data_IF_905480214211
#
_entry.id   IF_905480214211
#
_cell.length_a   1.000
_cell.length_b   1.000
_cell.length_c   1.000
_cell.angle_alpha   90.00
_cell.angle_beta   90.00
_cell.angle_gamma   90.00
#
_symmetry.space_group_name_H-M   'P 1'
#
loop_
_entity.id
_entity.type
_entity.pdbx_description
1 polymer ?
#
# COMPACT_ATOMS: atom_id res chain seq x y z
N UNK A 1 -7.92 -9.47 0.20
CA UNK A 1 -8.25 -8.80 -1.25
C UNK A 1 -8.37 -9.17 -2.40
N UNK A 2 -7.95 -9.71 -3.40
CA UNK A 2 -8.77 -10.69 -4.12
C UNK A 2 -10.17 -11.26 -4.03
N UNK A 3 -10.69 -12.33 -3.02
CA UNK A 3 -11.92 -12.53 -2.79
C UNK A 3 -12.35 -11.24 -2.36
N UNK A 4 -11.87 -10.31 -1.47
CA UNK A 4 -12.47 -9.04 -1.42
C UNK A 4 -13.37 -8.33 -2.72
N UNK A 5 -12.26 -8.10 -3.46
CA UNK A 5 -12.39 -7.37 -5.13
C UNK A 5 -13.25 -8.19 -5.85
N UNK A 6 -13.41 -9.50 -5.85
CA UNK A 6 -14.26 -10.16 -6.52
C UNK A 6 -15.86 -10.22 -5.60
N UNK A 7 -15.79 -9.99 -4.68
CA UNK A 7 -17.37 -10.00 -3.50
C UNK A 7 -17.56 -8.49 -3.54
N UNK A 8 -17.30 -7.57 -4.30
CA UNK A 8 -17.88 -6.73 -5.10
C UNK A 8 -18.87 -6.43 -5.89
N UNK A 9 -18.76 -7.24 -6.68
CA UNK A 9 -19.86 -7.65 -8.25
C UNK A 9 -19.58 -6.56 -8.77
N UNK A 10 -19.09 -5.71 -9.11
CA UNK A 10 -18.61 -5.09 -10.34
C UNK A 10 -18.41 -5.24 -11.50
N UNK A 11 -19.26 -4.81 -12.39
CA UNK A 11 -19.36 -5.23 -14.04
C UNK A 11 -17.79 -5.09 -15.05
N UNK A 12 -16.67 -3.82 -13.78
CA UNK A 12 -15.29 -3.76 -14.76
C UNK A 12 -14.66 -3.55 -13.39
N UNK A 13 -13.44 -4.18 -12.95
CA UNK A 13 -12.67 -3.36 -12.26
C UNK A 13 -11.52 -3.14 -12.67
N UNK A 14 -10.77 -2.57 -12.69
CA UNK A 14 -9.45 -1.99 -13.10
C UNK A 14 -8.15 -2.21 -12.36
N UNK A 15 -7.37 -3.48 -11.98
CA UNK A 15 -6.30 -3.58 -11.11
C UNK A 15 -5.12 -2.96 -11.70
N UNK A 16 -4.45 -1.96 -11.14
CA UNK A 16 -2.92 -1.50 -11.19
C UNK A 16 -2.01 -2.11 -9.89
N UNK A 17 -0.76 -2.46 -10.17
CA UNK A 17 0.17 -2.81 -8.74
C UNK A 17 1.37 -2.30 -9.40
N UNK A 18 2.21 -2.13 -8.51
CA UNK A 18 3.55 -2.31 -8.63
C UNK A 18 4.58 -2.19 -7.05
N UNK A 19 5.37 -1.22 -7.30
CA UNK A 19 6.03 -1.07 -5.95
C UNK A 19 6.69 0.17 -6.24
N UNK A 20 7.24 0.88 -5.17
CA UNK A 20 7.72 2.55 -4.46
C UNK A 20 8.64 2.39 -3.18
N UNK A 21 9.85 3.19 -3.80
CA UNK A 21 10.99 2.89 -3.23
C UNK A 21 12.16 1.97 -2.86
N UNK A 22 13.32 1.96 -2.04
CA UNK A 22 14.04 1.27 -1.36
C UNK A 22 13.55 0.61 -0.20
N UNK A 23 13.57 -0.57 0.06
CA UNK A 23 13.53 -0.62 1.89
C UNK A 23 15.21 -0.50 2.55
N UNK A 24 14.92 0.35 3.93
CA UNK A 24 15.94 0.76 4.26
C UNK A 24 15.54 -0.12 5.73
N UNK A 25 16.54 -1.16 5.86
CA UNK A 25 16.82 -1.77 7.55
C UNK A 25 17.89 -1.21 8.74
N UNK A 26 17.63 -1.31 10.09
CA UNK A 26 19.11 -1.18 10.55
C UNK A 26 19.85 -1.95 10.54
N UNK A 27 21.34 -2.08 10.16
CA UNK A 27 22.23 -2.41 10.64
C UNK A 27 23.08 -3.04 11.87
N UNK A 28 24.02 -3.90 12.18
CA UNK A 28 24.25 -3.76 13.44
C UNK A 28 25.00 -2.63 14.37
N UNK A 29 25.47 -1.26 13.04
CA UNK A 29 25.51 -0.35 14.15
C UNK A 29 24.41 1.20 14.10
N UNK A 30 22.98 0.34 13.80
CA UNK A 30 21.92 0.71 14.02
C UNK A 30 21.78 1.87 12.87
N UNK A 31 22.54 2.38 12.12
CA UNK A 31 22.40 2.96 11.21
C UNK A 31 21.49 2.09 9.76
N UNK A 32 20.24 2.90 8.98
CA UNK A 32 19.83 2.40 7.92
C UNK A 32 20.28 1.90 6.70
N UNK A 33 20.23 1.00 6.14
CA UNK A 33 20.50 0.87 4.95
C UNK A 33 20.10 -0.01 4.01
N UNK A 34 19.97 1.03 2.70
CA UNK A 34 19.50 0.02 1.37
C UNK A 34 19.76 -1.59 1.36
N UNK A 35 18.36 -2.22 1.64
CA UNK A 35 18.37 -3.51 0.46
C UNK A 35 18.16 -3.63 -0.65
N UNK A 36 19.36 -4.21 -1.39
CA UNK A 36 19.14 -4.96 -2.65
C UNK A 36 19.18 -6.58 -2.39
N UNK A 37 18.83 -6.79 -3.93
CA UNK A 37 19.05 -8.65 -3.96
C UNK A 37 20.38 -9.04 -4.37
N UNK A 38 21.13 -8.16 -5.11
CA UNK A 38 22.99 -8.42 -5.23
C UNK A 38 23.06 -6.51 -5.27
N UNK A 39 24.73 -6.78 -5.04
CA UNK A 39 25.11 -5.31 -4.66
C UNK A 39 24.58 -3.96 -5.65
N UNK A 40 24.01 -3.40 -5.18
CA UNK A 40 23.63 -2.32 -6.02
C UNK A 40 22.41 -2.45 -7.10
N UNK A 41 21.88 -4.03 -7.44
CA UNK A 41 21.16 -4.45 -8.43
C UNK A 41 20.10 -4.96 -8.01
N UNK A 42 18.90 -4.63 -8.91
CA UNK A 42 17.66 -4.79 -7.41
C UNK A 42 17.02 -4.52 -6.11
N UNK A 43 16.35 -2.96 -6.12
CA UNK A 43 16.05 -2.72 -5.16
C UNK A 43 15.21 -3.27 -4.75
N UNK A 44 14.98 -4.20 -3.16
CA UNK A 44 13.94 -4.17 -2.18
C UNK A 44 12.72 -3.54 -2.22
N UNK A 45 11.90 -3.09 -2.88
CA UNK A 45 11.16 -2.52 -2.81
C UNK A 45 10.83 -1.70 -0.65
N UNK A 46 10.30 -0.45 -0.97
CA UNK A 46 9.83 -0.61 0.57
C UNK A 46 8.29 -0.53 0.29
N UNK A 47 7.71 -0.38 -0.24
CA UNK A 47 6.16 -0.80 -0.82
C UNK A 47 6.27 -1.71 -1.70
N UNK A 48 4.82 -2.39 -1.56
CA UNK A 48 4.21 -2.96 -2.53
C UNK A 48 2.97 -2.48 -2.61
N UNK A 49 2.14 -1.93 -3.97
CA UNK A 49 0.92 -1.13 -3.91
C UNK A 49 0.30 -1.72 -5.18
N UNK A 50 -1.31 -1.45 -4.70
CA UNK A 50 -2.87 -1.86 -5.45
C UNK A 50 -3.28 -0.72 -5.64
N UNK A 51 -3.86 0.26 -6.63
CA UNK A 51 -4.62 0.73 -6.47
C UNK A 51 -6.28 -0.21 -7.18
N UNK A 52 -6.94 -0.38 -6.60
CA UNK A 52 -8.38 -0.86 -7.42
C UNK A 52 -9.35 0.42 -8.00
N UNK A 53 -9.89 0.29 -8.98
CA UNK A 53 -10.71 1.22 -9.60
C UNK A 53 -11.91 0.59 -10.16
N UNK A 54 -12.95 1.01 -9.97
CA UNK A 54 -14.34 0.90 -10.81
C UNK A 54 -15.32 2.13 -11.05
N UNK A 55 -15.81 2.67 -12.32
CA UNK A 55 -15.86 3.33 -12.55
C UNK A 55 -15.25 5.22 -12.59
N UNK A 56 -15.72 6.00 -12.00
CA UNK A 56 -15.18 7.09 -11.04
C UNK A 56 -14.41 7.02 -9.28
N UNK A 57 -14.45 5.90 -8.79
CA UNK A 57 -14.54 5.70 -8.20
C UNK A 57 -12.82 4.91 -7.92
N UNK A 58 -11.95 4.83 -6.65
CA UNK A 58 -10.57 4.30 -6.72
C UNK A 58 -10.14 4.48 -5.24
N UNK A 59 -9.28 3.41 -4.90
CA UNK A 59 -8.51 3.44 -3.52
C UNK A 59 -7.39 2.44 -3.68
N UNK A 60 -5.88 3.36 -3.22
CA UNK A 60 -4.93 2.36 -3.00
C UNK A 60 -4.54 2.17 -1.72
N UNK A 61 -3.99 0.76 -2.11
CA UNK A 61 -3.27 0.17 -0.74
C UNK A 61 -1.69 -0.21 -0.55
N UNK A 62 -1.42 0.32 0.05
CA UNK A 62 0.22 0.64 0.35
C UNK A 62 0.33 -0.51 1.29
N UNK A 63 1.50 -1.50 0.79
CA UNK A 63 1.64 -2.54 2.11
C UNK A 63 3.46 -2.38 2.09
N UNK A 64 3.55 -2.03 3.36
CA UNK A 64 4.81 -2.02 3.95
C UNK A 64 5.60 -3.17 4.49
N UNK A 65 6.87 -3.09 3.23
CA UNK A 65 7.91 -4.54 2.62
C UNK A 65 8.63 -4.80 4.07
N UNK A 66 8.09 -4.91 5.32
CA UNK A 66 9.20 -4.46 6.23
C UNK A 66 8.25 -5.50 7.89
N UNK A 67 8.69 -6.82 7.73
CA UNK A 67 7.80 -7.36 8.85
C UNK A 67 8.25 -7.39 10.39
N UNK A 68 9.14 -6.52 10.46
CA UNK A 68 10.09 -5.83 11.74
C UNK A 68 9.66 -4.73 11.98
N UNK A 69 9.24 -4.02 11.27
CA UNK A 69 9.33 -2.32 11.66
C UNK A 69 8.57 -1.82 12.74
N UNK A 70 9.46 -0.98 13.50
CA UNK A 70 8.77 -0.23 14.68
C UNK A 70 7.77 0.68 14.31
N UNK A 71 7.03 0.89 15.33
CA UNK A 71 6.08 1.11 14.89
C UNK A 71 5.79 3.17 15.37
N UNK A 72 7.27 3.25 15.67
CA UNK A 72 7.65 4.83 15.31
C UNK A 72 8.20 4.72 13.88
N UNK A 73 8.45 3.75 12.78
CA UNK A 73 9.11 3.99 11.89
C UNK A 73 7.61 3.83 10.68
N UNK A 74 6.64 3.04 11.72
CA UNK A 74 5.69 3.18 10.74
C UNK A 74 4.76 4.22 10.52
N UNK A 75 5.28 4.75 11.41
CA UNK A 75 4.17 6.38 12.08
C UNK A 75 5.20 7.44 10.65
N UNK A 76 6.31 7.05 11.23
CA UNK A 76 7.30 8.42 9.89
C UNK A 76 7.31 7.79 8.51
N UNK A 77 6.81 6.69 7.82
CA UNK A 77 7.25 6.07 6.68
C UNK A 77 5.62 6.04 5.86
N UNK A 78 4.63 6.47 6.94
CA UNK A 78 3.27 6.67 7.06
C UNK A 78 2.82 7.96 5.83
N UNK A 79 2.70 7.86 4.54
CA UNK A 79 2.61 8.68 3.56
C UNK A 79 1.41 9.57 3.10
N UNK A 80 0.07 8.87 3.68
CA UNK A 80 -0.93 8.88 3.69
C UNK A 80 -2.06 8.85 5.27
N UNK A 81 -3.11 9.38 4.89
CA UNK A 81 -4.11 9.29 5.93
C UNK A 81 -4.66 8.17 5.64
N UNK A 82 -4.72 6.72 6.65
CA UNK A 82 -4.72 5.48 6.29
C UNK A 82 -6.51 5.73 6.45
N UNK A 83 -7.32 5.31 5.56
CA UNK A 83 -8.91 5.43 5.14
C UNK A 83 -9.42 3.56 5.39
N UNK A 84 -8.71 2.67 5.76
CA UNK A 84 -8.55 1.24 5.90
C UNK A 84 -9.99 1.20 6.52
N UNK A 85 -10.26 1.98 7.88
CA UNK A 85 -11.68 2.15 8.70
C UNK A 85 -12.88 2.21 8.27
N UNK A 86 -12.80 2.98 7.36
CA UNK A 86 -14.05 3.57 6.22
C UNK A 86 -14.01 2.65 4.84
N UNK A 87 -13.38 1.31 4.79
CA UNK A 87 -13.64 0.65 3.89
C UNK A 87 -14.51 -0.62 3.94
N UNK A 88 -15.69 -0.71 3.26
CA UNK A 88 -16.56 -1.71 3.94
C UNK A 88 -16.40 -2.74 3.33
N UNK A 89 -15.46 -3.07 2.23
CA UNK A 89 -15.78 -4.56 1.11
C UNK A 89 -14.53 -5.27 1.68
N UNK A 90 -13.02 -4.65 2.39
CA UNK A 90 -11.94 -5.36 2.64
C UNK A 90 -11.97 -6.33 3.81
N UNK A 91 -12.84 -7.29 3.79
CA UNK A 91 -13.50 -7.84 5.28
C UNK A 91 -12.24 -8.40 5.83
N UNK A 92 -11.68 -9.27 4.72
CA UNK A 92 -10.14 -10.36 5.24
C UNK A 92 -9.00 -9.20 6.15
N UNK A 93 -9.29 -8.04 5.33
CA UNK A 93 -7.84 -7.34 5.84
C UNK A 93 -8.67 -6.65 7.15
N UNK A 94 -10.23 -6.17 6.99
CA UNK A 94 -10.69 -5.74 8.73
C UNK A 94 -10.51 -6.85 9.47
N UNK A 95 -10.93 -8.21 9.32
CA UNK A 95 -10.97 -9.24 9.99
C UNK A 95 -9.68 -9.08 11.35
N UNK A 96 -9.93 -9.27 12.94
CA UNK A 96 -9.19 -9.31 14.07
C UNK A 96 -7.65 -7.81 13.28
N UNK A 97 -8.28 -6.94 12.38
CA UNK A 97 -7.78 -5.41 12.26
C UNK A 97 -6.56 -6.06 11.63
N UNK A 98 -6.04 -6.82 10.45
CA UNK A 98 -4.94 -7.82 10.07
C UNK A 98 -4.53 -6.50 9.14
N UNK A 99 -5.13 -5.40 8.84
CA UNK A 99 -4.18 -4.46 8.21
C UNK A 99 -3.09 -3.90 8.98
N UNK A 100 -3.22 -3.51 10.44
CA UNK A 100 -2.29 -3.14 11.50
C UNK A 100 -1.45 -4.36 11.38
N UNK A 101 -1.24 -5.17 11.38
CA UNK A 101 -0.20 -6.19 11.37
C UNK A 101 1.13 -6.66 10.75
N UNK A 102 2.01 -5.78 11.25
CA UNK A 102 3.29 -5.99 10.80
C UNK A 102 3.88 -6.88 10.39
N UNK A 103 3.60 -7.87 10.94
CA UNK A 103 4.28 -9.34 10.64
C UNK A 103 3.81 -9.80 9.32
N UNK A 104 2.73 -9.52 8.85
CA UNK A 104 1.79 -9.69 7.43
C UNK A 104 1.82 -8.57 6.76
N UNK A 105 2.22 -7.45 6.96
CA UNK A 105 2.73 -5.95 5.88
C UNK A 105 1.73 -5.45 6.77
N UNK A 106 2.23 -4.27 7.24
CA UNK A 106 1.46 -3.14 7.17
C UNK A 106 0.77 -2.42 6.27
N UNK A 107 -0.88 -1.71 6.38
CA UNK A 107 -1.53 -2.11 5.07
C UNK A 107 -1.62 -0.20 5.32
N UNK A 108 -1.59 0.71 4.45
CA UNK A 108 -2.19 2.33 3.74
C UNK A 108 -3.43 1.90 2.93
N UNK A 109 -4.44 1.99 3.22
CA UNK A 109 -5.45 2.22 2.35
C UNK A 109 -5.67 4.01 1.82
N UNK A 110 -5.23 4.56 0.80
CA UNK A 110 -5.08 5.79 0.40
C UNK A 110 -6.21 6.45 -0.16
N UNK A 111 -6.69 7.62 -0.12
CA UNK A 111 -7.12 8.36 -1.57
C UNK A 111 -6.22 8.20 -2.67
N UNK A 112 -6.53 8.42 -3.30
CA UNK A 112 -5.44 8.48 -4.81
C UNK A 112 -5.20 9.59 -4.91
N UNK A 113 -5.77 11.06 -4.86
CA UNK A 113 -4.90 12.14 -4.72
C UNK A 113 -3.71 12.23 -3.85
N UNK A 114 -3.90 11.54 -2.74
CA UNK A 114 -2.98 11.46 -1.48
C UNK A 114 -1.76 10.43 -2.33
N UNK A 115 -1.85 9.17 -2.44
CA UNK A 115 -0.96 8.17 -2.52
C UNK A 115 -0.34 8.86 -3.98
N UNK A 116 -1.07 9.67 -4.71
CA UNK A 116 0.09 9.94 -6.15
C UNK A 116 1.39 10.79 -5.80
N UNK A 117 0.99 11.29 -4.62
CA UNK A 117 1.83 12.94 -4.35
C UNK A 117 3.34 11.60 -4.05
N UNK A 118 3.44 10.79 -3.76
CA UNK A 118 4.34 9.80 -3.06
C UNK A 118 4.84 8.88 -3.97
N UNK A 119 3.70 8.07 -4.94
CA UNK A 119 3.64 6.99 -5.75
C UNK A 119 4.16 7.37 -7.17
N UNK A 120 4.85 8.43 -7.75
CA UNK A 120 5.33 8.94 -8.80
C UNK A 120 4.87 8.14 -9.90
N UNK A 121 5.28 6.57 -10.05
CA UNK A 121 5.63 5.57 -11.23
C UNK A 121 4.58 4.95 -11.24
N UNK A 122 2.64 5.63 -10.13
CA UNK A 122 1.56 5.16 -10.90
C UNK A 122 1.06 5.17 -12.31
N UNK A 123 -0.02 4.77 -12.74
CA UNK A 123 -0.22 5.03 -14.23
C UNK A 123 -1.08 6.07 -13.90
N UNK A 124 -0.92 7.35 -14.93
CA UNK A 124 -1.65 8.59 -14.39
C UNK A 124 -3.68 8.63 -14.91
N UNK A 125 -4.46 8.19 -13.62
CA UNK A 125 -5.71 7.72 -13.76
C UNK A 125 -6.29 8.94 -13.89
N UNK A 126 -7.31 9.46 -14.77
CA UNK A 126 -8.02 10.44 -15.10
C UNK A 126 -9.52 10.18 -14.76
N UNK A 127 -10.42 11.15 -14.29
CA UNK A 127 -11.89 11.07 -14.16
C UNK A 127 -12.13 10.04 -12.80
N UNK A 128 -11.00 9.88 -11.98
CA UNK A 128 -11.47 9.59 -10.28
C UNK A 128 -12.27 10.85 -9.91
N UNK A 129 -13.00 10.52 -8.76
CA UNK A 129 -13.98 11.92 -8.75
C UNK A 129 -14.08 11.49 -7.06
N UNK A 130 -13.47 10.07 -6.66
CA UNK A 130 -14.57 9.93 -5.15
C UNK A 130 -13.58 8.42 -4.89
N UNK A 131 -13.32 7.84 -3.43
CA UNK A 131 -13.06 6.89 -2.91
C UNK A 131 -13.70 5.90 -3.40
N UNK A 132 -13.09 4.62 -3.26
CA UNK A 132 -13.75 3.03 -3.47
C UNK A 132 -14.07 2.27 -1.60
N UNK A 133 -14.88 2.92 -1.07
CA UNK A 133 -15.37 2.16 0.23
C UNK A 133 -16.68 1.01 -0.01
#
# INVERSE_FOLDING_TARGET
LKEDILGLKLNNVEVYTGTHGTLAVKNKDGDFVDIFLKDNKFPVPKYLWTVVRANNKAVAFAVFNNAAAAESQLQKDSFCTSKCEELTWINALMKNKQYKNVAKGYVLCCELDEFRQTVAEMPNLTGVTAMLV
#
